data_IF_034720935813
#
_entry.id   IF_034720935813
#
_cell.length_a   1.000
_cell.length_b   1.000
_cell.length_c   1.000
_cell.angle_alpha   90.00
_cell.angle_beta   90.00
_cell.angle_gamma   90.00
#
_symmetry.space_group_name_H-M   'P 1'
#
loop_
_entity.id
_entity.type
_entity.pdbx_description
1 polymer ?
#
# COMPACT_ATOMS: atom_id res chain seq x y z
N UNK A 1 23.57 8.42 5.33
CA UNK A 1 22.13 7.86 6.09
C UNK A 1 20.87 7.91 5.18
N UNK A 2 20.42 7.03 5.69
CA UNK A 2 19.23 7.03 4.38
C UNK A 2 18.31 7.67 4.50
N UNK A 3 17.60 8.84 3.84
CA UNK A 3 16.84 9.26 3.66
C UNK A 3 15.67 8.02 4.06
N UNK A 4 14.98 8.01 4.53
CA UNK A 4 13.48 7.07 4.68
C UNK A 4 12.88 8.22 3.68
N UNK A 5 13.09 7.03 3.15
CA UNK A 5 12.08 7.81 1.73
C UNK A 5 10.65 7.12 2.40
N UNK A 6 9.86 8.71 2.87
CA UNK A 6 8.51 8.16 3.13
C UNK A 6 7.71 8.02 1.62
N UNK A 7 7.72 6.42 1.58
CA UNK A 7 7.20 6.05 0.10
C UNK A 7 5.40 6.50 -0.64
N UNK A 8 6.08 7.73 -1.33
CA UNK A 8 4.99 7.95 -2.29
C UNK A 8 3.58 7.39 -2.05
N UNK A 9 2.58 8.13 -1.68
CA UNK A 9 1.03 7.28 -1.96
C UNK A 9 0.85 6.08 -2.75
N UNK A 10 0.81 6.92 -4.14
CA UNK A 10 1.51 5.97 -5.49
C UNK A 10 2.13 4.77 -5.67
N UNK A 11 3.38 4.63 -4.52
CA UNK A 11 3.99 3.51 -4.73
C UNK A 11 3.00 2.39 -3.47
N UNK A 12 2.47 3.00 -2.54
CA UNK A 12 1.21 1.69 -1.83
C UNK A 12 0.38 1.24 -2.81
N UNK A 13 0.12 2.25 -3.57
CA UNK A 13 -0.99 1.62 -4.57
C UNK A 13 -0.40 0.42 -5.06
N UNK A 14 0.41 0.91 -5.90
CA UNK A 14 0.58 0.31 -7.15
C UNK A 14 1.22 -1.16 -6.44
N UNK A 15 1.71 -1.55 -5.13
CA UNK A 15 1.94 -2.66 -4.37
C UNK A 15 0.39 -3.24 -4.26
N UNK A 16 -0.23 -2.53 -3.52
CA UNK A 16 -1.57 -2.92 -3.33
C UNK A 16 -2.26 -4.08 -4.73
N UNK A 17 -2.52 -2.82 -5.67
CA UNK A 17 -2.77 -3.99 -7.00
C UNK A 17 -2.16 -4.62 -7.34
N UNK A 18 -0.78 -4.65 -7.27
CA UNK A 18 0.36 -6.15 -7.83
C UNK A 18 -0.19 -7.45 -6.55
N UNK A 19 -0.38 -7.09 -5.45
CA UNK A 19 -1.04 -7.96 -4.76
C UNK A 19 -2.40 -8.25 -5.05
N UNK A 20 -3.57 -7.61 -5.41
CA UNK A 20 -4.61 -7.87 -5.88
C UNK A 20 -4.69 -8.94 -6.90
N UNK A 21 -3.71 -8.39 -7.87
CA UNK A 21 -4.10 -9.18 -9.27
C UNK A 21 -2.99 -10.60 -8.82
N UNK A 22 -2.23 -10.60 -7.88
CA UNK A 22 -1.99 -12.12 -7.60
C UNK A 22 -2.55 -12.80 -6.94
N UNK A 23 -3.33 -12.23 -5.69
CA UNK A 23 -4.30 -13.05 -5.33
C UNK A 23 -5.50 -13.57 -6.28
N UNK A 24 -6.05 -12.86 -7.75
CA UNK A 24 -6.70 -13.13 -8.09
C UNK A 24 -6.50 -14.38 -9.02
N UNK A 25 -4.86 -13.91 -9.55
CA UNK A 25 -4.42 -15.20 -10.48
C UNK A 25 -4.64 -16.54 -9.29
N UNK A 26 -4.42 -16.68 -7.87
CA UNK A 26 -4.25 -17.76 -6.66
C UNK A 26 -5.44 -18.82 -6.91
N UNK A 27 -5.14 -20.14 -7.14
CA UNK A 27 -6.04 -20.63 -6.85
C UNK A 27 -6.54 -21.72 -5.58
N UNK A 28 -5.50 -20.91 -4.48
CA UNK A 28 -5.54 -21.06 -3.14
C UNK A 28 -6.31 -20.31 -2.74
N UNK A 29 -7.58 -20.69 -2.03
CA UNK A 29 -8.31 -19.48 -1.16
C UNK A 29 -8.12 -19.00 0.07
N UNK A 30 -6.97 -19.45 0.63
CA UNK A 30 -6.46 -19.29 1.74
C UNK A 30 -5.58 -18.69 1.43
N UNK A 31 -4.50 -18.34 0.09
CA UNK A 31 -3.59 -17.78 0.22
C UNK A 31 -3.88 -16.39 -0.56
N UNK A 32 -5.00 -16.63 -1.18
CA UNK A 32 -6.13 -15.57 -2.00
C UNK A 32 -6.74 -14.15 -1.06
N UNK A 33 -6.97 -15.22 0.30
CA UNK A 33 -7.61 -14.25 1.29
C UNK A 33 -6.27 -13.30 2.22
N UNK A 34 -5.37 -13.86 2.02
CA UNK A 34 -4.09 -13.68 3.03
C UNK A 34 -3.79 -12.41 2.09
N UNK A 35 -4.04 -12.60 0.32
CA UNK A 35 -3.39 -11.68 -0.19
C UNK A 35 -4.05 -10.53 -0.19
N UNK A 36 -5.25 -10.61 -0.40
CA UNK A 36 -6.29 -9.66 -0.90
C UNK A 36 -6.62 -8.73 0.78
N UNK A 37 -6.30 -9.75 1.87
CA UNK A 37 -5.66 -8.86 3.46
C UNK A 37 -4.59 -7.96 3.01
N UNK A 38 -3.66 -8.63 2.65
CA UNK A 38 -1.98 -7.96 2.31
C UNK A 38 -2.48 -6.55 1.34
N UNK A 39 -2.78 -6.27 0.41
CA UNK A 39 -3.36 -5.51 -0.77
C UNK A 39 -4.05 -4.22 -0.13
N UNK A 40 -5.17 -4.59 1.18
CA UNK A 40 -6.07 -3.69 2.15
C UNK A 40 -5.18 -3.20 2.89
N UNK A 41 -4.06 -4.02 3.79
CA UNK A 41 -3.00 -3.35 4.40
C UNK A 41 -2.18 -2.48 3.35
N UNK A 42 -2.14 -1.96 2.22
CA UNK A 42 -1.37 -1.27 1.48
C UNK A 42 -2.19 -0.20 1.66
N UNK A 43 -2.91 0.12 0.91
CA UNK A 43 -4.64 0.44 0.79
C UNK A 43 -4.28 1.56 1.99
N UNK A 44 -4.12 1.31 2.94
CA UNK A 44 -4.48 2.01 4.20
C UNK A 44 -3.23 2.55 4.36
N UNK A 45 -1.91 2.05 4.09
CA UNK A 45 -0.99 2.40 4.46
C UNK A 45 -0.74 3.93 3.03
N UNK A 46 -1.28 3.72 2.26
CA UNK A 46 -1.19 4.85 1.22
C UNK A 46 -2.28 5.70 1.53
N UNK A 47 -3.24 5.63 2.12
CA UNK A 47 -4.03 6.47 2.73
C UNK A 47 -3.70 7.40 3.68
N UNK A 48 -2.83 6.58 4.80
CA UNK A 48 -1.98 7.61 5.65
C UNK A 48 -0.67 7.88 5.21
N UNK A 49 0.11 7.64 4.72
CA UNK A 49 0.72 8.36 3.35
C UNK A 49 0.69 9.31 2.88
N UNK A 50 -0.66 9.65 2.21
CA UNK A 50 -1.52 10.93 1.47
C UNK A 50 -1.62 11.50 2.58
N UNK A 51 -2.16 11.25 3.78
CA UNK A 51 -2.24 12.17 5.08
C UNK A 51 -1.25 13.11 6.09
N UNK A 52 -0.36 12.02 5.70
CA UNK A 52 1.08 12.48 6.49
C UNK A 52 1.66 13.38 5.55
N UNK A 53 1.73 12.80 4.13
CA UNK A 53 1.80 14.10 3.08
C UNK A 53 1.33 15.48 3.27
N UNK A 54 -0.31 15.58 2.90
CA UNK A 54 -0.83 16.94 3.70
C UNK A 54 -0.63 17.63 5.17
N UNK A 55 -0.13 16.57 5.98
CA UNK A 55 0.66 17.42 7.38
C UNK A 55 1.75 18.30 6.91
N UNK A 56 2.62 17.20 6.23
CA UNK A 56 3.95 17.59 5.82
C UNK A 56 3.69 19.08 5.06
N UNK A 57 3.43 19.38 4.02
CA UNK A 57 2.94 20.12 2.93
C UNK A 57 2.35 21.29 3.73
N UNK A 58 1.43 21.10 5.03
CA UNK A 58 1.05 21.89 5.93
C UNK A 58 1.93 22.84 6.94
N UNK A 59 3.16 21.98 7.10
CA UNK A 59 3.85 22.57 8.09
C UNK A 59 5.53 23.47 7.69
N UNK A 60 5.29 23.84 6.37
CA UNK A 60 6.23 24.62 5.48
C UNK A 60 5.72 25.85 5.54
#
# INVERSE_FOLDING_TARGET
MGIERMHPPRYWQMRAEEFRTKADNCEYPETRNSLRNVAKTYEELARRAAQIRTVQDAAE
#
